data_IF_728691300710
#
_entry.id   IF_728691300710
#
_cell.length_a   1.000
_cell.length_b   1.000
_cell.length_c   1.000
_cell.angle_alpha   90.00
_cell.angle_beta   90.00
_cell.angle_gamma   90.00
#
_symmetry.space_group_name_H-M   'P 1'
#
loop_
_entity.id
_entity.type
_entity.pdbx_description
1 polymer ?
#
# COMPACT_ATOMS: atom_id res chain seq x y z
N UNK A 1 7.76 -0.77 -11.83
CA UNK A 1 7.24 -1.57 -10.90
C UNK A 1 6.72 -2.43 -10.16
N UNK A 2 7.46 -3.49 -9.71
CA UNK A 2 6.64 -4.90 -9.52
C UNK A 2 6.06 -4.89 -7.29
N UNK A 3 5.24 -3.93 -7.08
CA UNK A 3 5.31 -3.97 -5.84
C UNK A 3 4.77 -5.41 -4.99
N UNK A 4 5.37 -5.30 -3.81
CA UNK A 4 4.90 -6.83 -3.04
C UNK A 4 3.56 -6.57 -2.57
N UNK A 5 2.76 -5.94 -2.36
CA UNK A 5 1.33 -5.42 -2.57
C UNK A 5 1.21 -4.39 -2.05
N UNK A 6 -0.47 -3.42 -1.96
CA UNK A 6 -0.33 -2.36 -1.49
C UNK A 6 -1.03 -2.43 -0.12
N UNK A 7 -0.32 -1.30 0.94
CA UNK A 7 -1.06 -1.42 2.16
C UNK A 7 -2.80 -0.68 1.85
N UNK A 8 -3.85 -1.55 2.47
CA UNK A 8 -4.96 -1.38 2.21
C UNK A 8 -5.20 -1.01 3.63
N UNK A 9 -6.83 0.35 3.99
CA UNK A 9 -7.16 0.57 5.03
C UNK A 9 -8.92 0.39 4.94
N UNK A 10 -9.64 0.04 6.03
CA UNK A 10 -11.01 0.09 6.02
C UNK A 10 -11.59 1.35 5.57
N UNK A 11 -12.39 1.08 4.70
CA UNK A 11 -13.58 2.16 3.41
C UNK A 11 -13.76 2.94 4.71
N UNK A 12 -14.49 2.36 5.94
CA UNK A 12 -15.49 3.10 6.91
C UNK A 12 -14.46 3.93 8.15
N UNK A 13 -12.91 3.95 7.69
CA UNK A 13 -12.27 4.92 8.66
C UNK A 13 -12.30 6.42 7.55
N UNK A 14 -12.31 7.12 8.86
CA UNK A 14 -12.69 8.48 8.01
C UNK A 14 -11.00 9.02 7.41
N UNK A 15 -11.54 10.14 6.46
CA UNK A 15 -10.52 10.62 5.64
C UNK A 15 -9.48 11.21 6.64
N UNK A 16 -9.63 11.67 7.73
CA UNK A 16 -8.33 12.55 8.76
C UNK A 16 -7.57 11.33 8.76
N UNK A 17 -8.28 10.30 9.34
CA UNK A 17 -7.52 8.86 9.93
C UNK A 17 -6.91 8.42 8.64
N UNK A 18 -7.17 8.19 7.29
CA UNK A 18 -6.80 7.90 6.05
C UNK A 18 -5.47 8.43 5.87
N UNK A 19 -5.45 9.79 5.94
CA UNK A 19 -4.49 10.92 5.43
C UNK A 19 -3.12 10.85 6.56
N UNK A 20 -3.69 10.79 7.62
CA UNK A 20 -2.25 10.43 8.87
C UNK A 20 -1.92 9.30 9.38
N UNK A 21 -2.67 8.52 8.43
CA UNK A 21 -2.05 7.02 8.37
C UNK A 21 -0.93 7.02 7.26
N UNK A 22 -1.67 7.18 5.85
CA UNK A 22 -1.17 7.27 4.79
C UNK A 22 0.58 8.12 4.93
N UNK A 23 0.29 9.34 5.54
CA UNK A 23 1.71 10.58 5.52
C UNK A 23 2.81 9.66 7.15
N UNK A 24 2.29 9.27 7.66
CA UNK A 24 2.75 7.90 8.80
C UNK A 24 3.70 6.86 8.27
N UNK A 25 3.08 6.32 7.20
CA UNK A 25 3.95 4.89 6.66
C UNK A 25 5.04 5.62 5.17
N UNK A 26 4.08 6.74 5.02
CA UNK A 26 5.50 7.57 4.01
C UNK A 26 6.23 8.42 4.61
N UNK A 27 6.63 8.53 5.95
CA UNK A 27 7.88 8.90 6.33
C UNK A 27 8.28 8.10 7.19
N UNK A 28 7.91 6.95 7.38
CA UNK A 28 8.51 5.51 8.44
C UNK A 28 9.59 5.49 7.69
N UNK A 29 10.10 5.64 6.73
CA UNK A 29 11.22 4.43 6.31
C UNK A 29 12.40 5.78 6.26
N UNK A 30 12.26 7.25 6.52
CA UNK A 30 12.98 8.16 6.95
C UNK A 30 13.48 8.85 8.06
N UNK A 31 11.89 8.31 8.70
CA UNK A 31 11.90 9.43 10.03
C UNK A 31 12.18 8.00 11.09
N UNK A 32 12.01 7.48 11.01
CA UNK A 32 12.38 5.88 11.85
C UNK A 32 12.55 4.52 10.88
N UNK A 33 14.19 4.35 10.14
CA UNK A 33 14.28 3.16 9.24
C UNK A 33 14.59 1.99 9.97
N UNK A 34 14.89 1.97 11.48
CA UNK A 34 14.97 0.72 12.52
C UNK A 34 13.32 0.20 12.45
N UNK A 35 12.40 1.05 12.87
CA UNK A 35 10.95 0.60 13.22
C UNK A 35 10.44 0.49 11.79
N UNK A 36 10.84 1.01 10.70
CA UNK A 36 10.21 0.01 9.25
C UNK A 36 10.63 -1.17 9.05
N UNK A 37 12.07 -1.54 9.25
CA UNK A 37 12.58 -2.40 8.88
C UNK A 37 11.82 -3.27 9.61
N UNK A 38 11.95 -3.42 11.36
CA UNK A 38 10.94 -4.30 12.03
C UNK A 38 9.51 -4.77 11.72
N UNK A 39 8.92 -3.74 11.30
CA UNK A 39 7.24 -3.92 10.85
C UNK A 39 7.41 -4.63 9.38
N UNK A 40 8.14 -4.02 8.60
CA UNK A 40 7.82 -4.57 7.24
C UNK A 40 8.46 -5.70 6.78
N UNK A 41 9.77 -5.81 7.32
CA UNK A 41 9.95 -7.27 7.48
C UNK A 41 11.07 -7.51 5.95
N UNK A 42 12.41 -7.57 6.15
CA UNK A 42 13.17 -7.88 4.91
C UNK A 42 13.30 -6.41 4.01
N UNK A 43 14.37 -6.40 2.75
CA UNK A 43 14.56 -5.68 2.11
C UNK A 43 14.35 -3.82 1.54
N UNK A 44 12.99 -3.60 2.04
CA UNK A 44 11.91 -2.93 1.34
C UNK A 44 12.67 -1.27 1.63
N UNK A 45 12.08 -0.69 0.39
CA UNK A 45 13.29 0.87 0.43
C UNK A 45 11.62 1.98 0.96
N UNK A 46 10.63 1.68 0.89
CA UNK A 46 9.40 2.24 1.32
C UNK A 46 8.52 2.02 0.56
N UNK A 47 7.51 3.62 0.42
CA UNK A 47 6.42 3.55 0.02
C UNK A 47 6.68 4.26 -1.08
N UNK A 48 4.99 4.13 -2.33
CA UNK A 48 4.89 4.96 -3.66
C UNK A 48 3.24 5.08 -3.08
N UNK A 49 2.75 6.20 -3.72
CA UNK A 49 1.61 6.45 -3.66
C UNK A 49 0.73 5.78 -4.87
N UNK A 50 -0.29 5.31 -5.00
CA UNK A 50 -0.83 4.37 -5.64
C UNK A 50 -2.42 4.60 -5.62
N UNK A 51 -3.00 3.94 -6.82
CA UNK A 51 -4.54 3.71 -6.24
C UNK A 51 -5.10 2.74 -7.21
N UNK A 52 -6.16 2.20 -7.22
CA UNK A 52 -6.82 1.56 -7.63
C UNK A 52 -6.47 1.26 -9.54
N UNK A 53 -6.60 2.33 -9.98
CA UNK A 53 -5.99 2.36 -11.41
C UNK A 53 -4.85 1.51 -11.95
N UNK A 54 -4.02 1.29 -10.94
CA UNK A 54 -2.45 0.99 -10.69
C UNK A 54 -2.71 -0.58 -11.35
N UNK A 55 -3.89 -1.24 -9.87
CA UNK A 55 -4.27 -2.70 -10.33
C UNK A 55 -5.52 -3.06 -10.92
N UNK A 56 -6.06 -1.95 -12.05
CA UNK A 56 -6.67 -2.43 -12.84
C UNK A 56 -6.60 -3.72 -13.98
N UNK A 57 -5.37 -3.92 -14.64
CA UNK A 57 -5.12 -5.06 -14.99
C UNK A 57 -5.04 -6.24 -14.68
N UNK A 58 -4.50 -6.38 -13.23
CA UNK A 58 -4.45 -7.38 -12.27
C UNK A 58 -5.94 -7.90 -12.03
N UNK A 59 -6.76 -6.92 -11.95
CA UNK A 59 -8.36 -7.27 -11.39
C UNK A 59 -9.20 -7.62 -12.48
N UNK A 60 -8.61 -6.95 -13.65
CA UNK A 60 -9.74 -7.33 -15.03
C UNK A 60 -9.36 -8.59 -15.32
N UNK A 61 -8.14 -9.23 -15.15
CA UNK A 61 -7.24 -10.55 -15.78
C UNK A 61 -8.00 -11.62 -14.78
N UNK A 62 -8.20 -11.27 -13.39
CA UNK A 62 -8.86 -11.98 -12.20
C UNK A 62 -10.10 -12.12 -12.22
N UNK A 63 -11.09 -11.63 -12.97
CA UNK A 63 -12.81 -11.39 -13.36
C UNK A 63 -12.71 -12.37 -14.56
N UNK A 64 -11.83 -11.98 -15.50
CA UNK A 64 -11.71 -12.81 -16.93
C UNK A 64 -11.70 -14.30 -16.45
N UNK A 65 -11.44 -14.35 -15.56
CA UNK A 65 -10.85 -15.73 -15.22
C UNK A 65 -11.84 -16.84 -14.25
N UNK A 66 -12.59 -16.21 -13.45
CA UNK A 66 -13.49 -16.31 -12.61
C UNK A 66 -14.82 -16.70 -12.98
N UNK A 67 -15.20 -16.36 -14.49
CA UNK A 67 -16.25 -16.14 -14.99
C UNK A 67 -17.16 -14.51 -14.45
N UNK A 68 -17.01 -13.75 -14.85
CA UNK A 68 -17.53 -12.44 -14.21
C UNK A 68 -18.96 -12.28 -14.51
#
# INVERSE_FOLDING_TARGET
LIPNGPVVVRTSMNEDMKMKFKQFMMDLPTSDPACFSAVQGGDFKGFTEVNVDFYKPIIEARKATIGG
#
